data_IF_728678124977
#
_entry.id   IF_728678124977
#
_cell.length_a   1.000
_cell.length_b   1.000
_cell.length_c   1.000
_cell.angle_alpha   90.00
_cell.angle_beta   90.00
_cell.angle_gamma   90.00
#
_symmetry.space_group_name_H-M   'P 1'
#
loop_
_entity.id
_entity.type
_entity.pdbx_description
1 polymer ?
#
# COMPACT_ATOMS: atom_id res chain seq x y z
N UNK A 1 -38.82 -19.39 41.76
CA UNK A 1 -37.64 -18.89 42.32
C UNK A 1 -36.65 -19.83 40.73
N UNK A 2 -36.51 -17.83 40.09
CA UNK A 2 -35.84 -17.58 38.99
C UNK A 2 -34.32 -18.33 38.99
N UNK A 3 -34.42 -18.81 37.46
CA UNK A 3 -32.59 -19.50 37.52
C UNK A 3 -32.47 -18.77 35.88
N UNK A 4 -32.19 -17.16 35.45
CA UNK A 4 -31.13 -16.93 34.34
C UNK A 4 -29.96 -15.96 34.66
N UNK A 5 -29.01 -16.34 34.67
CA UNK A 5 -28.03 -15.64 34.40
C UNK A 5 -26.80 -16.21 33.55
N UNK A 6 -26.92 -17.32 32.53
CA UNK A 6 -25.83 -17.83 31.99
C UNK A 6 -25.61 -17.92 30.19
N UNK A 7 -26.16 -16.46 29.56
CA UNK A 7 -26.67 -16.30 28.61
C UNK A 7 -25.91 -15.24 27.69
N UNK A 8 -25.38 -13.96 28.88
CA UNK A 8 -25.27 -13.43 28.25
C UNK A 8 -23.31 -13.18 28.16
N UNK A 9 -22.96 -14.07 28.57
CA UNK A 9 -20.86 -14.13 28.28
C UNK A 9 -20.49 -14.53 27.08
N UNK A 10 -21.32 -15.50 26.03
CA UNK A 10 -20.40 -15.44 25.15
C UNK A 10 -20.72 -14.93 23.90
N UNK A 11 -21.25 -13.42 24.22
CA UNK A 11 -21.27 -12.55 22.76
C UNK A 11 -20.22 -11.90 22.95
N UNK A 12 -19.55 -11.71 23.72
CA UNK A 12 -18.53 -10.59 23.80
C UNK A 12 -16.92 -10.88 23.25
N UNK A 13 -17.13 -12.40 22.91
CA UNK A 13 -15.66 -13.11 22.22
C UNK A 13 -15.48 -12.99 20.64
N UNK A 14 -16.38 -12.30 20.08
CA UNK A 14 -16.49 -12.38 18.26
C UNK A 14 -16.20 -10.74 18.12
N UNK A 15 -15.82 -10.26 19.11
CA UNK A 15 -15.60 -8.79 18.18
C UNK A 15 -13.93 -8.26 18.54
N UNK A 16 -13.18 -9.26 18.85
CA UNK A 16 -11.97 -9.21 18.15
C UNK A 16 -11.62 -9.59 16.56
N UNK A 17 -11.72 -9.04 15.66
CA UNK A 17 -11.11 -9.84 14.24
C UNK A 17 -9.31 -9.65 14.61
N UNK A 18 -9.03 -10.52 14.50
CA UNK A 18 -7.42 -10.65 14.22
C UNK A 18 -6.98 -9.45 13.69
N UNK A 19 -6.34 -8.84 14.08
CA UNK A 19 -4.91 -7.47 13.31
C UNK A 19 -4.59 -8.28 11.67
N UNK A 20 -5.09 -9.24 11.45
CA UNK A 20 -4.49 -9.98 10.07
C UNK A 20 -5.04 -10.04 9.87
N UNK A 21 -6.70 -9.72 9.46
CA UNK A 21 -7.76 -10.14 8.28
C UNK A 21 -6.98 -8.65 8.16
N UNK A 22 -6.82 -7.63 8.14
CA UNK A 22 -6.28 -6.33 6.86
C UNK A 22 -5.54 -6.67 6.11
N UNK A 23 -4.65 -7.57 6.02
CA UNK A 23 -3.49 -8.19 5.56
C UNK A 23 -3.88 -9.40 4.39
N UNK A 24 -5.51 -9.80 4.54
CA UNK A 24 -5.84 -10.61 3.34
C UNK A 24 -6.54 -10.23 2.29
N UNK A 25 -6.52 -8.65 2.46
CA UNK A 25 -7.40 -8.05 1.97
C UNK A 25 -6.89 -6.64 1.04
N UNK A 26 -6.99 -6.68 -0.03
CA UNK A 26 -6.18 -5.29 -0.71
C UNK A 26 -6.88 -3.78 -0.22
N UNK A 27 -7.99 -3.71 0.27
CA UNK A 27 -8.54 -2.65 1.07
C UNK A 27 -7.83 -2.05 1.41
N UNK A 28 -7.26 -1.33 1.12
CA UNK A 28 -6.49 0.41 1.89
C UNK A 28 -7.66 1.39 2.40
N UNK A 29 -9.00 1.55 2.34
CA UNK A 29 -9.96 2.44 2.97
C UNK A 29 -9.91 3.29 1.99
N UNK A 30 -9.18 3.26 0.70
CA UNK A 30 -9.26 4.86 0.42
C UNK A 30 -10.33 5.90 0.06
N UNK A 31 -11.71 5.07 0.09
CA UNK A 31 -12.47 6.30 0.27
C UNK A 31 -12.49 7.17 1.61
N UNK A 32 -11.87 6.97 2.52
CA UNK A 32 -11.38 7.70 3.58
C UNK A 32 -9.91 8.97 3.70
N UNK A 33 -9.85 8.64 2.48
CA UNK A 33 -8.65 9.68 2.18
C UNK A 33 -8.96 11.08 1.90
N UNK A 34 -8.63 12.18 2.11
CA UNK A 34 -8.81 13.70 2.76
C UNK A 34 -9.03 14.43 1.11
N UNK A 35 -8.71 13.92 -0.30
CA UNK A 35 -8.58 14.42 -1.55
C UNK A 35 -8.71 13.58 -2.41
N UNK A 36 -9.20 14.17 -3.29
CA UNK A 36 -9.06 13.43 -4.67
C UNK A 36 -8.06 12.72 -5.26
N UNK A 37 -7.06 13.48 -5.43
CA UNK A 37 -6.00 13.10 -5.64
C UNK A 37 -5.68 11.87 -4.50
N UNK A 38 -5.57 11.77 -3.50
CA UNK A 38 -4.89 11.14 -2.55
C UNK A 38 -5.43 9.64 -2.72
N UNK A 39 -7.10 9.86 -2.85
CA UNK A 39 -7.82 8.33 -3.31
C UNK A 39 -7.65 7.42 -4.38
N UNK A 40 -6.88 8.62 -5.41
CA UNK A 40 -6.07 7.94 -6.70
C UNK A 40 -5.02 7.47 -6.31
N UNK A 41 -3.82 7.81 -5.49
CA UNK A 41 -2.88 7.30 -5.41
C UNK A 41 -3.16 6.33 -5.04
N UNK A 42 -4.27 6.13 -3.76
CA UNK A 42 -4.27 5.03 -2.87
C UNK A 42 -4.68 4.00 -3.59
N UNK A 43 -5.87 4.28 -4.66
CA UNK A 43 -6.66 3.03 -5.33
C UNK A 43 -5.78 2.47 -6.46
N UNK A 44 -4.63 3.14 -6.87
CA UNK A 44 -3.36 2.98 -7.50
C UNK A 44 -2.58 1.71 -6.33
N UNK A 45 -2.50 2.39 -5.88
CA UNK A 45 -1.35 1.08 -5.22
C UNK A 45 -2.44 0.29 -4.87
N UNK A 46 -3.26 0.25 -3.78
CA UNK A 46 -4.36 -0.94 -4.14
C UNK A 46 -4.78 -1.90 -4.91
N UNK A 47 -4.33 -1.42 -6.13
CA UNK A 47 -4.73 -2.53 -7.35
C UNK A 47 -3.87 -2.92 -7.55
N UNK A 48 -2.62 -2.25 -7.34
CA UNK A 48 -0.97 -2.97 -7.47
C UNK A 48 -0.35 -3.88 -6.16
N UNK A 49 -0.81 -3.63 -5.29
CA UNK A 49 -0.45 -4.53 -4.28
C UNK A 49 -0.37 -6.29 -4.92
N UNK A 50 0.68 -6.88 -3.97
CA UNK A 50 0.62 -7.88 -4.75
C UNK A 50 0.58 -9.08 -3.33
N UNK A 51 0.07 -10.47 -3.76
CA UNK A 51 -0.04 -11.40 -2.02
C UNK A 51 1.47 -12.12 -2.32
N UNK A 52 1.97 -11.62 -0.80
CA UNK A 52 3.16 -12.68 -0.41
C UNK A 52 2.74 -13.34 0.79
N UNK A 53 3.39 -15.25 0.72
CA UNK A 53 3.34 -15.43 1.79
C UNK A 53 4.46 -15.42 2.97
N UNK A 54 5.34 -14.64 2.67
CA UNK A 54 6.67 -14.22 3.81
C UNK A 54 6.73 -13.11 3.51
N UNK A 55 7.18 -12.53 4.62
CA UNK A 55 7.25 -11.61 4.94
C UNK A 55 8.90 -10.83 5.81
N UNK A 56 9.71 -10.86 5.56
CA UNK A 56 11.19 -10.68 6.18
C UNK A 56 11.90 -12.10 6.76
N UNK A 57 11.51 -13.25 6.09
CA UNK A 57 12.10 -14.26 6.17
C UNK A 57 11.02 -15.37 7.04
N UNK A 58 9.64 -14.65 7.22
CA UNK A 58 8.58 -15.68 8.05
C UNK A 58 7.46 -15.58 7.47
N UNK A 59 6.45 -16.51 8.26
CA UNK A 59 5.39 -16.74 7.14
C UNK A 59 4.07 -15.81 7.76
N UNK A 60 4.02 -14.93 6.83
CA UNK A 60 3.31 -13.63 7.08
C UNK A 60 2.33 -13.33 5.77
N UNK A 61 1.21 -14.35 5.42
CA UNK A 61 0.71 -14.35 4.42
C UNK A 61 -0.08 -12.71 4.25
N UNK A 62 -0.06 -12.13 2.70
CA UNK A 62 -0.78 -10.70 3.22
C UNK A 62 -0.85 -10.39 1.93
N UNK A 63 -1.50 -9.24 1.53
CA UNK A 63 -1.28 -7.94 0.20
C UNK A 63 -0.11 -6.98 0.97
N UNK A 64 0.80 -6.74 -0.09
CA UNK A 64 2.09 -6.14 0.27
C UNK A 64 1.90 -4.93 -0.85
N UNK A 65 2.95 -4.01 -0.73
CA UNK A 65 3.72 -2.82 -1.52
C UNK A 65 5.00 -3.64 -1.86
N UNK A 66 4.96 -4.11 -2.67
CA UNK A 66 6.16 -4.49 -3.57
C UNK A 66 6.85 -3.74 -4.04
N UNK A 67 8.27 -3.72 -4.68
CA UNK A 67 8.74 -2.95 -5.70
C UNK A 67 8.33 -3.01 -6.97
N UNK A 68 7.41 -4.23 -7.37
CA UNK A 68 6.87 -4.18 -8.51
C UNK A 68 5.40 -3.56 -8.46
N UNK A 69 4.76 -3.31 -7.15
CA UNK A 69 3.72 -2.65 -7.16
C UNK A 69 3.90 -1.56 -7.04
N UNK A 70 5.31 -0.66 -6.62
CA UNK A 70 5.54 0.18 -6.96
C UNK A 70 5.69 1.11 -8.64
N UNK A 71 6.16 0.26 -9.25
CA UNK A 71 6.71 0.24 -10.36
C UNK A 71 5.17 0.33 -11.30
N UNK A 72 4.44 -0.63 -10.90
CA UNK A 72 2.93 -0.42 -11.65
C UNK A 72 2.02 1.01 -11.60
N UNK A 73 2.17 1.19 -9.88
CA UNK A 73 1.56 2.30 -9.83
C UNK A 73 2.36 3.58 -10.38
N UNK A 74 3.33 3.48 -10.18
CA UNK A 74 4.31 4.69 -10.82
C UNK A 74 4.50 4.67 -12.55
N UNK A 75 4.03 3.58 -13.07
CA UNK A 75 3.88 3.93 -14.56
C UNK A 75 2.27 3.82 -15.27
N UNK A 76 1.50 3.32 -14.04
CA UNK A 76 -0.13 3.71 -14.29
C UNK A 76 -0.45 5.28 -14.39
N UNK A 77 0.47 6.44 -13.64
CA UNK A 77 0.28 7.66 -13.15
C UNK A 77 1.59 8.12 -13.14
N UNK A 78 1.51 9.70 -14.20
CA UNK A 78 2.75 10.49 -14.02
C UNK A 78 2.51 10.74 -12.38
N UNK A 79 3.86 11.05 -11.92
CA UNK A 79 4.11 11.74 -10.68
C UNK A 79 5.31 13.01 -10.54
N UNK A 80 5.20 14.05 -9.88
CA UNK A 80 5.95 14.98 -10.18
C UNK A 80 6.17 15.54 -8.41
N UNK A 81 7.44 16.54 -8.53
CA UNK A 81 7.03 17.42 -7.18
C UNK A 81 6.18 17.76 -6.31
N UNK A 82 4.99 18.34 -7.22
CA UNK A 82 3.92 18.57 -6.68
C UNK A 82 3.03 17.46 -5.94
N UNK A 83 3.43 16.35 -6.24
CA UNK A 83 2.44 15.29 -5.19
C UNK A 83 3.18 14.93 -3.92
N UNK A 84 4.59 15.90 -3.76
CA UNK A 84 5.10 15.02 -2.78
C UNK A 84 4.36 15.48 -1.27
N UNK A 85 3.72 16.61 -1.48
CA UNK A 85 2.78 17.02 0.12
C UNK A 85 1.49 16.40 0.29
N UNK A 86 1.16 15.80 -0.93
CA UNK A 86 0.10 14.34 -0.88
C UNK A 86 0.75 13.10 -0.07
N UNK A 87 1.51 12.82 -1.37
CA UNK A 87 2.45 11.60 -0.29
C UNK A 87 2.94 11.44 1.04
N UNK A 88 3.50 12.94 1.76
CA UNK A 88 3.64 13.13 2.97
C UNK A 88 2.41 12.87 3.88
N UNK A 89 1.37 13.61 3.30
CA UNK A 89 -0.20 13.40 4.24
C UNK A 89 -0.12 11.64 4.18
N UNK A 90 -0.11 10.90 3.00
CA UNK A 90 -0.67 9.27 3.13
C UNK A 90 0.40 8.73 3.73
N UNK A 91 1.43 8.79 3.86
CA UNK A 91 2.40 8.46 5.43
C UNK A 91 2.02 8.77 6.50
N UNK A 92 1.05 9.24 6.95
CA UNK A 92 0.34 9.62 8.17
C UNK A 92 -0.93 8.39 7.99
N UNK A 93 -0.64 7.68 7.50
CA UNK A 93 -1.91 6.74 7.70
C UNK A 93 -1.61 5.57 8.35
N UNK A 94 -2.47 5.06 9.32
CA UNK A 94 -3.03 4.45 10.30
C UNK A 94 -2.52 2.79 9.39
N UNK A 95 -2.60 2.67 8.23
CA UNK A 95 -2.57 1.11 7.36
C UNK A 95 -1.15 1.62 6.37
N UNK A 96 -0.35 0.38 7.18
CA UNK A 96 1.58 0.30 7.08
C UNK A 96 1.47 0.28 5.54
N UNK A 97 0.56 -0.41 4.74
CA UNK A 97 0.98 -0.78 3.55
C UNK A 97 1.05 1.00 2.80
N UNK A 98 -0.31 1.78 2.97
CA UNK A 98 -0.55 2.88 2.36
C UNK A 98 0.96 3.38 2.77
N UNK A 99 1.26 3.51 3.94
CA UNK A 99 2.64 4.20 4.62
C UNK A 99 3.75 4.13 3.68
N UNK A 100 4.07 2.48 3.69
CA UNK A 100 5.19 2.37 3.27
C UNK A 100 5.13 2.59 1.12
N UNK A 101 3.82 2.72 0.93
CA UNK A 101 3.66 2.83 -0.77
C UNK A 101 4.00 4.07 -1.22
N UNK A 102 3.30 5.08 0.08
CA UNK A 102 3.27 6.30 0.05
C UNK A 102 5.09 7.11 0.01
N UNK A 103 5.23 6.46 0.85
CA UNK A 103 7.14 7.00 1.46
C UNK A 103 7.87 6.40 0.36
N UNK A 104 7.56 5.39 -0.60
CA UNK A 104 8.38 4.65 -1.59
C UNK A 104 8.11 5.75 -2.93
N UNK A 105 6.88 6.00 -3.16
CA UNK A 105 6.46 6.71 -4.44
C UNK A 105 7.33 8.45 -4.21
N UNK A 106 7.38 8.96 -2.91
CA UNK A 106 7.43 10.15 -2.58
C UNK A 106 9.30 9.84 -2.87
N UNK A 107 9.98 9.21 -2.23
CA UNK A 107 11.79 8.39 -2.71
C UNK A 107 11.71 8.49 -3.73
N UNK A 108 11.09 7.98 -4.73
CA UNK A 108 11.18 8.18 -6.34
C UNK A 108 10.78 9.84 -6.78
N UNK A 109 9.78 10.35 -6.44
CA UNK A 109 9.61 11.83 -6.77
C UNK A 109 10.92 12.49 -6.80
N UNK A 110 11.24 12.60 -5.25
CA UNK A 110 12.31 13.73 -4.68
C UNK A 110 14.20 13.06 -5.30
N UNK A 111 13.86 11.71 -5.37
CA UNK A 111 15.39 11.54 -5.97
C UNK A 111 15.44 11.70 -7.66
N UNK A 112 13.95 12.03 -8.35
CA UNK A 112 14.40 12.23 -9.83
C UNK A 112 14.59 13.63 -10.30
N UNK A 113 15.80 14.07 -11.14
CA UNK A 113 15.97 13.28 -12.02
C UNK A 113 17.55 12.03 -11.46
N UNK A 114 17.43 11.07 -11.85
CA UNK A 114 18.46 9.90 -11.28
C UNK A 114 19.22 9.61 -12.57
N UNK A 115 20.15 9.00 -12.63
CA UNK A 115 21.00 9.10 -13.55
C UNK A 115 20.77 7.81 -14.75
N UNK A 116 21.03 7.52 -15.83
CA UNK A 116 20.63 6.61 -16.73
C UNK A 116 20.43 5.78 -16.40
N UNK A 117 21.53 5.05 -15.71
CA UNK A 117 21.92 3.60 -15.38
C UNK A 117 21.38 3.43 -14.37
N UNK A 118 21.16 4.10 -13.20
CA UNK A 118 19.75 3.58 -12.28
C UNK A 118 18.90 3.35 -12.62
N UNK A 119 18.48 1.74 -11.64
CA UNK A 119 17.45 1.13 -11.67
C UNK A 119 15.93 1.96 -11.00
N UNK A 120 16.54 2.81 -10.36
CA UNK A 120 15.02 3.81 -9.76
C UNK A 120 15.14 5.16 -10.88
N UNK A 121 15.72 5.27 -12.05
CA UNK A 121 15.57 6.36 -13.16
C UNK A 121 14.02 5.78 -13.83
N UNK A 122 12.97 6.41 -14.00
CA UNK A 122 11.78 6.05 -15.00
C UNK A 122 12.41 5.61 -15.92
N UNK A 123 12.94 5.96 -16.85
CA UNK A 123 13.60 5.97 -18.43
C UNK A 123 14.45 4.68 -19.03
N UNK A 124 14.70 4.16 -17.46
CA UNK A 124 15.22 2.94 -17.41
C UNK A 124 14.59 1.52 -17.53
N UNK A 125 15.12 0.96 -18.57
CA UNK A 125 14.50 -0.39 -18.62
C UNK A 125 14.36 -1.67 -17.42
N UNK A 126 15.45 -1.04 -16.94
CA UNK A 126 15.37 -1.87 -15.72
C UNK A 126 14.61 -0.86 -14.44
N UNK A 127 14.11 -0.42 -14.67
CA UNK A 127 13.44 0.48 -13.84
C UNK A 127 12.23 0.12 -12.61
N UNK A 128 12.40 0.10 -11.54
CA UNK A 128 12.12 -0.59 -10.15
C UNK A 128 11.73 -1.59 -10.27
N UNK A 129 12.11 -2.21 -10.63
CA UNK A 129 13.11 -4.18 -10.93
C UNK A 129 13.05 -4.42 -11.92
N UNK A 130 13.29 -3.81 -13.35
CA UNK A 130 12.99 -4.49 -14.54
C UNK A 130 11.60 -4.31 -15.02
N UNK A 131 11.33 -4.79 -16.47
CA UNK A 131 10.16 -4.01 -17.37
C UNK A 131 10.02 -3.11 -18.05
N UNK A 132 10.50 -2.31 -16.60
CA UNK A 132 10.36 -0.85 -16.62
C UNK A 132 9.28 -0.12 -16.83
N UNK A 133 8.66 0.46 -17.11
CA UNK A 133 7.15 1.24 -17.74
C UNK A 133 7.05 0.54 -19.37
N UNK A 134 6.51 -0.72 -19.04
CA UNK A 134 6.18 -1.24 -20.60
C UNK A 134 4.70 -0.94 -20.82
N UNK A 135 3.86 -0.59 -21.58
CA UNK A 135 2.59 -0.11 -22.01
C UNK A 135 1.99 -2.11 -22.03
N UNK A 136 1.64 -2.22 -21.26
CA UNK A 136 0.77 -3.86 -21.39
C UNK A 136 -0.87 -3.51 -22.04
#
# INVERSE_FOLDING_TARGET
MQRLPQLATLALMLWSAPAWAGDWTRNLACATQKTPDAAGICKLLETHMEFQWLGHGTLAPGYRVTFASIRKTWCARSFSPADVPVLLQMEQSADWRLQMGASALRTLVEKTPQPASSVYNPANPDFILRQGCTTH
#
